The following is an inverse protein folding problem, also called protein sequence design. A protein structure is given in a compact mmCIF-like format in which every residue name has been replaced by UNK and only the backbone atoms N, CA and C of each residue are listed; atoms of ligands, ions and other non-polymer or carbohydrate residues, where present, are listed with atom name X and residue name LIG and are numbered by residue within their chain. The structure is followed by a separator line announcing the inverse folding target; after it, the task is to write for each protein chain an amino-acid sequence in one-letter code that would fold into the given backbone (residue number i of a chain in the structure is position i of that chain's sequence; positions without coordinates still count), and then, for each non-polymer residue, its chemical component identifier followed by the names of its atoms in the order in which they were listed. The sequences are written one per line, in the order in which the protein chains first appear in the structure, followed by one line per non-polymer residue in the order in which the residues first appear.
data_IF_974026689044
#
_entry.id   IF_974026689044
#
_cell.length_a   1.000
_cell.length_b   1.000
_cell.length_c   1.000
_cell.angle_alpha   90.00
_cell.angle_beta   90.00
_cell.angle_gamma   90.00
#
_symmetry.space_group_name_H-M   'P 1'
#
loop_
_entity.id
_entity.type
_entity.pdbx_description
1 polymer ?
#
# COMPACT_ATOMS: atom_id res chain seq x y z
N UNK A 1 14.19 -16.58 11.14
CA UNK A 1 13.70 -17.80 11.17
C UNK A 1 11.67 -17.33 10.96
N UNK A 2 11.37 -18.26 10.36
CA UNK A 2 10.28 -18.11 9.71
C UNK A 2 9.30 -18.88 10.73
N UNK A 3 8.15 -18.09 11.16
CA UNK A 3 7.22 -18.01 12.39
C UNK A 3 5.98 -19.24 11.97
N UNK A 4 6.40 -20.55 10.98
CA UNK A 4 5.67 -21.18 10.36
C UNK A 4 5.07 -22.27 11.68
N UNK A 5 3.74 -21.88 12.03
CA UNK A 5 3.36 -22.72 12.82
C UNK A 5 2.45 -22.06 14.39
N UNK A 6 2.76 -20.70 14.68
CA UNK A 6 2.79 -19.77 15.58
C UNK A 6 1.11 -19.80 15.37
N UNK A 7 0.25 -19.09 16.35
CA UNK A 7 -0.81 -18.64 16.38
C UNK A 7 -1.52 -17.89 17.13
N UNK A 8 -2.85 -16.84 16.99
CA UNK A 8 -2.98 -16.28 18.07
C UNK A 8 -4.60 -16.36 18.28
N UNK A 9 -4.92 -16.51 19.04
CA UNK A 9 -6.73 -15.98 19.47
C UNK A 9 -7.14 -15.31 19.36
N UNK A 10 -8.35 -14.80 19.22
CA UNK A 10 -8.58 -13.93 19.48
C UNK A 10 -10.42 -13.98 19.41
N UNK A 11 -10.53 -13.05 20.55
CA UNK A 11 -12.33 -12.72 21.08
C UNK A 11 -12.81 -11.90 20.41
N UNK A 12 -14.24 -12.56 19.50
CA UNK A 12 -14.96 -11.17 18.24
C UNK A 12 -16.23 -11.25 19.01
N UNK A 13 -16.94 -10.08 19.40
CA UNK A 13 -18.29 -9.95 19.52
C UNK A 13 -18.62 -9.45 18.01
N UNK A 14 -20.11 -10.49 17.53
CA UNK A 14 -20.44 -10.42 16.28
C UNK A 14 -22.21 -10.09 16.48
N UNK A 15 -22.63 -9.58 15.54
CA UNK A 15 -23.80 -9.44 15.63
C UNK A 15 -24.49 -10.40 14.16
N UNK A 16 -25.43 -11.26 15.11
CA UNK A 16 -25.91 -12.84 14.34
C UNK A 16 -26.58 -12.29 13.29
N UNK A 17 -27.57 -11.45 13.86
CA UNK A 17 -28.78 -10.54 12.47
C UNK A 17 -28.30 -10.15 11.25
N UNK A 18 -26.91 -9.51 11.78
CA UNK A 18 -26.51 -8.82 10.70
C UNK A 18 -25.53 -9.50 9.68
N UNK A 19 -24.92 -10.60 10.89
CA UNK A 19 -23.87 -10.95 10.64
C UNK A 19 -22.23 -10.57 9.98
N UNK A 20 -21.87 -9.63 11.17
CA UNK A 20 -21.06 -8.44 10.82
C UNK A 20 -20.26 -8.57 12.39
N UNK A 21 -18.94 -8.99 12.92
CA UNK A 21 -17.80 -8.32 13.41
C UNK A 21 -18.72 -7.06 14.01
N UNK A 22 -18.29 -6.56 15.12
CA UNK A 22 -18.39 -5.47 16.04
C UNK A 22 -17.01 -5.22 16.65
N UNK A 23 -16.58 -6.12 16.27
CA UNK A 23 -14.77 -6.06 17.29
C UNK A 23 -14.39 -7.31 17.47
N UNK A 24 -13.18 -7.09 17.32
CA UNK A 24 -11.87 -8.07 18.10
C UNK A 24 -11.48 -7.87 19.26
N UNK A 25 -11.71 -8.34 20.68
CA UNK A 25 -10.34 -8.08 21.41
C UNK A 25 -9.27 -9.00 21.43
N UNK A 26 -8.05 -8.95 22.00
CA UNK A 26 -7.04 -8.69 21.12
C UNK A 26 -5.73 -8.28 22.23
N UNK A 27 -4.70 -8.91 23.09
CA UNK A 27 -3.94 -8.22 23.51
C UNK A 27 -2.64 -8.21 22.50
N UNK A 28 -1.50 -7.47 23.19
CA UNK A 28 -0.27 -6.94 22.01
C UNK A 28 0.01 -7.67 20.34
N UNK A 29 0.35 -8.96 20.83
CA UNK A 29 0.74 -9.89 19.41
C UNK A 29 -0.38 -10.04 18.40
N UNK A 30 -1.64 -9.64 18.12
CA UNK A 30 -2.26 -9.33 17.13
C UNK A 30 -1.76 -7.82 16.83
N UNK A 31 -2.11 -6.82 17.69
CA UNK A 31 -1.91 -5.59 17.42
C UNK A 31 -0.71 -4.90 16.78
N UNK A 32 0.35 -5.89 17.50
CA UNK A 32 1.84 -5.34 17.09
C UNK A 32 1.67 -5.65 15.36
N UNK A 33 0.98 -7.10 14.94
CA UNK A 33 1.17 -7.36 13.83
C UNK A 33 0.20 -6.75 12.46
N UNK A 34 -0.87 -6.25 13.05
CA UNK A 34 -1.21 -4.72 12.84
C UNK A 34 -0.90 -3.77 12.07
N UNK A 35 -0.24 -2.92 13.48
CA UNK A 35 0.56 -2.31 13.08
C UNK A 35 1.77 -2.14 11.86
N UNK A 36 2.35 -3.24 12.08
CA UNK A 36 3.35 -3.72 11.67
C UNK A 36 2.95 -3.36 9.86
N UNK A 37 1.66 -3.57 9.51
CA UNK A 37 1.39 -3.50 8.14
C UNK A 37 1.95 -1.89 8.05
N UNK A 38 1.72 -1.01 8.18
CA UNK A 38 2.00 0.36 8.26
C UNK A 38 3.52 0.59 8.15
N UNK A 39 4.39 -0.36 8.10
CA UNK A 39 6.15 -0.34 7.97
C UNK A 39 6.62 -0.76 6.69
N UNK A 40 5.25 -1.66 5.98
CA UNK A 40 5.32 -2.18 4.95
C UNK A 40 5.57 -1.95 3.38
N UNK A 41 6.54 -1.76 2.45
CA UNK A 41 6.91 -1.13 1.43
C UNK A 41 5.40 -1.48 0.70
N UNK A 42 4.81 -0.72 -0.33
CA UNK A 42 4.01 -1.05 -1.38
C UNK A 42 4.54 -2.61 -1.98
N UNK A 43 5.94 -2.62 -2.47
CA UNK A 43 6.33 -3.84 -3.66
C UNK A 43 6.46 -4.66 -2.46
N UNK A 44 6.52 -4.78 -1.50
CA UNK A 44 6.46 -5.88 -0.37
C UNK A 44 5.11 -6.60 -0.42
N UNK A 45 4.05 -6.00 0.11
CA UNK A 45 2.57 -5.48 -0.07
C UNK A 45 1.88 -6.65 -1.12
N UNK A 46 2.51 -5.86 -2.11
CA UNK A 46 2.24 -6.72 -3.73
C UNK A 46 2.45 -8.16 -3.76
N UNK A 47 3.68 -8.07 -3.44
CA UNK A 47 4.60 -9.57 -3.63
C UNK A 47 3.95 -10.43 -2.58
N UNK A 48 3.45 -10.00 -1.36
CA UNK A 48 2.99 -11.18 -0.10
C UNK A 48 1.77 -11.36 -0.44
N UNK A 49 0.69 -10.62 -0.71
CA UNK A 49 -0.28 -10.39 -1.61
C UNK A 49 -0.72 -11.64 -2.26
N UNK A 50 0.00 -11.46 -3.80
CA UNK A 50 -0.16 -12.18 -5.00
C UNK A 50 0.55 -13.64 -5.07
N UNK A 51 1.01 -14.51 -3.59
CA UNK A 51 1.47 -15.55 -3.34
C UNK A 51 0.17 -16.34 -2.75
N UNK A 52 -0.95 -15.94 -3.01
CA UNK A 52 -2.23 -16.26 -2.87
C UNK A 52 -2.67 -16.35 -3.84
N UNK A 53 -3.59 -17.34 -3.74
CA UNK A 53 -4.26 -17.82 -5.34
C UNK A 53 -5.43 -17.30 -5.47
N UNK A 54 -5.50 -15.88 -5.68
CA UNK A 54 -6.72 -15.03 -6.30
C UNK A 54 -6.08 -13.95 -6.88
N UNK A 55 -5.78 -13.77 -8.18
CA UNK A 55 -5.02 -13.06 -8.54
C UNK A 55 -5.85 -11.89 -8.63
N UNK A 56 -4.98 -11.02 -8.65
CA UNK A 56 -4.95 -9.12 -9.22
C UNK A 56 -5.87 -8.45 -7.79
N UNK A 57 -5.55 -7.94 -6.97
CA UNK A 57 -6.79 -6.54 -6.35
C UNK A 57 -5.90 -5.14 -6.11
N UNK A 58 -5.07 -5.11 -5.90
CA UNK A 58 -4.43 -3.91 -6.03
C UNK A 58 -4.17 -2.85 -6.67
N UNK A 59 -5.51 -2.58 -7.10
CA UNK A 59 -5.56 -1.41 -8.26
C UNK A 59 -4.15 -1.76 -9.59
N UNK A 60 -4.01 -0.68 -10.11
CA UNK A 60 -2.65 -0.41 -11.11
C UNK A 60 -1.57 -1.25 -10.54
N UNK A 61 -1.33 -0.68 -9.43
CA UNK A 61 -0.04 -1.16 -8.70
C UNK A 61 0.71 -2.44 -8.68
N UNK A 62 -0.43 -3.24 -8.90
CA UNK A 62 -0.43 -5.15 -9.37
C UNK A 62 0.60 -4.85 -10.32
N UNK A 63 -0.32 -4.01 -11.46
CA UNK A 63 0.49 -3.99 -12.86
C UNK A 63 1.80 -3.38 -13.28
N UNK A 64 1.76 -2.34 -12.28
CA UNK A 64 3.09 -1.84 -12.31
C UNK A 64 4.49 -2.76 -11.96
N UNK A 65 4.20 -3.60 -10.64
CA UNK A 65 4.37 -4.53 -10.03
C UNK A 65 5.31 -5.42 -11.74
N UNK A 66 4.33 -6.30 -11.84
CA UNK A 66 4.42 -6.81 -13.28
C UNK A 66 5.33 -6.85 -14.07
N UNK A 67 4.82 -4.98 -14.64
CA UNK A 67 6.10 -4.51 -15.91
C UNK A 67 7.70 -4.49 -15.30
N UNK A 68 7.66 -4.33 -14.14
CA UNK A 68 8.94 -4.17 -13.67
C UNK A 68 9.23 -5.37 -13.67
N UNK A 69 8.80 -6.57 -13.16
CA UNK A 69 9.21 -8.21 -13.63
C UNK A 69 9.56 -8.29 -15.11
N UNK A 70 8.91 -7.59 -15.67
CA UNK A 70 9.22 -7.80 -16.95
C UNK A 70 10.62 -7.49 -17.52
N UNK A 71 10.33 -5.93 -17.23
CA UNK A 71 11.65 -5.10 -17.32
C UNK A 71 12.79 -5.11 -17.49
N UNK A 72 13.46 -5.66 -18.84
CA UNK A 72 14.70 -6.00 -18.71
C UNK A 72 15.98 -4.74 -19.26
N UNK A 73 16.76 -4.68 -18.88
CA UNK A 73 18.05 -3.88 -19.62
C UNK A 73 19.28 -4.52 -19.03
N UNK A 74 20.32 -4.46 -20.32
CA UNK A 74 21.70 -5.29 -20.29
C UNK A 74 22.37 -4.53 -19.32
N UNK A 75 22.25 -3.84 -17.92
CA UNK A 75 23.18 -2.90 -17.18
C UNK A 75 22.75 -3.79 -16.10
N UNK A 76 24.38 -4.28 -15.31
CA UNK A 76 24.22 -5.26 -13.99
C UNK A 76 23.70 -3.83 -12.86
N UNK A 77 23.89 -2.92 -12.62
CA UNK A 77 23.27 -1.71 -11.89
C UNK A 77 21.62 -1.60 -11.80
N UNK A 78 20.68 -2.02 -12.93
CA UNK A 78 19.37 -2.32 -13.21
C UNK A 78 19.20 -3.39 -12.58
N UNK A 79 20.21 -4.60 -12.37
CA UNK A 79 19.45 -5.84 -11.99
C UNK A 79 19.31 -5.62 -10.32
N UNK A 80 20.79 -4.92 -9.88
CA UNK A 80 20.33 -4.53 -8.33
C UNK A 80 19.17 -3.85 -8.12
N UNK A 81 18.56 -2.55 -8.74
CA UNK A 81 17.63 -1.90 -8.79
C UNK A 81 16.35 -2.34 -8.51
N UNK A 82 16.22 -3.34 -9.58
CA UNK A 82 15.07 -4.22 -9.77
C UNK A 82 14.80 -4.84 -8.22
N UNK A 83 15.62 -5.58 -8.54
CA UNK A 83 15.78 -6.67 -6.85
C UNK A 83 15.55 -6.11 -5.82
N UNK A 84 15.96 -4.45 -5.33
CA UNK A 84 15.28 -3.94 -4.82
C UNK A 84 13.82 -3.19 -4.69
N UNK A 85 13.41 -3.06 -6.31
CA UNK A 85 12.41 -2.41 -6.07
C UNK A 85 10.83 -4.30 -6.10
N UNK A 86 11.61 -4.74 -6.29
CA UNK A 86 10.73 -6.06 -6.04
C UNK A 86 10.66 -6.59 -4.78
N UNK A 87 11.80 -6.83 -4.03
CA UNK A 87 11.62 -7.11 -2.56
C UNK A 87 12.52 -5.68 -2.06
N UNK A 88 11.64 -4.47 -1.35
CA UNK A 88 12.32 -3.53 -1.13
C UNK A 88 12.00 -3.46 0.72
N UNK A 89 13.36 -2.86 1.30
CA UNK A 89 13.49 -3.50 2.34
C UNK A 89 12.75 -2.41 3.35
N UNK A 90 12.67 -3.09 4.38
CA UNK A 90 11.89 -2.23 5.25
C UNK A 90 12.74 -1.52 6.58
N UNK A 91 12.30 -0.43 6.88
CA UNK A 91 13.34 0.62 8.07
C UNK A 91 12.79 -0.33 9.27
N UNK A 92 12.08 -0.56 9.56
CA UNK A 92 11.85 -1.82 10.87
C UNK A 92 11.84 -2.87 11.09
N UNK A 93 12.36 -3.43 9.94
CA UNK A 93 12.73 -4.92 10.34
C UNK A 93 12.80 -5.65 11.05
N UNK A 94 14.24 -4.60 11.61
CA UNK A 94 14.59 -5.49 13.19
C UNK A 94 13.82 -5.60 14.25
N UNK A 95 12.48 -4.61 13.94
CA UNK A 95 11.27 -4.92 15.29
C UNK A 95 10.55 -5.84 14.79
N UNK A 96 10.33 -5.41 13.23
CA UNK A 96 8.81 -6.85 12.69
C UNK A 96 9.94 -8.30 13.14
N UNK A 97 10.86 -8.60 12.82
CA UNK A 97 11.59 -9.29 13.55
C UNK A 97 10.68 -10.44 14.75
N UNK A 98 10.65 -9.62 15.76
CA UNK A 98 9.89 -9.88 17.21
C UNK A 98 8.39 -10.41 17.02
N UNK A 99 8.28 -9.85 16.27
CA UNK A 99 6.50 -10.38 15.79
C UNK A 99 6.33 -11.60 15.74
N UNK A 100 5.02 -11.94 16.89
CA UNK A 100 4.57 -13.36 16.74
C UNK A 100 3.96 -13.82 15.12
N UNK A 101 3.72 -12.98 14.33
CA UNK A 101 3.34 -13.36 13.21
C UNK A 101 3.63 -12.46 12.05
N UNK A 102 5.27 -12.64 12.09
CA UNK A 102 5.61 -12.13 11.12
C UNK A 102 5.41 -12.44 9.55
N UNK A 103 4.46 -11.46 9.15
CA UNK A 103 4.34 -12.24 7.32
C UNK A 103 5.23 -11.38 6.46
N UNK A 104 6.28 -10.76 7.08
CA UNK A 104 7.87 -10.33 6.08
C UNK A 104 8.56 -11.31 5.68
N UNK A 105 8.60 -11.57 4.35
CA UNK A 105 9.64 -13.36 4.16
C UNK A 105 10.87 -12.49 3.39
N UNK A 106 11.13 -11.26 3.80
CA UNK A 106 12.38 -10.65 3.61
C UNK A 106 13.12 -11.35 3.87
N UNK A 107 14.53 -11.39 3.27
CA UNK A 107 15.67 -11.95 4.05
C UNK A 107 16.52 -10.84 5.24
N UNK A 108 16.70 -10.87 6.11
CA UNK A 108 17.26 -10.08 6.95
C UNK A 108 18.67 -9.17 6.93
N UNK A 109 18.42 -8.04 6.65
CA UNK A 109 19.35 -7.04 6.05
C UNK A 109 20.74 -7.61 6.89
N UNK A 110 21.87 -8.33 6.13
CA UNK A 110 23.25 -8.43 7.00
C UNK A 110 23.92 -6.96 7.16
N UNK A 111 24.27 -6.97 7.94
CA UNK A 111 25.49 -5.59 8.14
C UNK A 111 26.94 -6.02 8.61
N UNK A 112 28.00 -5.75 7.95
CA UNK A 112 29.41 -5.98 8.29
C UNK A 112 29.67 -4.68 8.66
N UNK A 113 30.19 -4.64 10.19
CA UNK A 113 30.97 -3.81 10.71
C UNK A 113 32.42 -3.94 10.80
N UNK A 114 32.62 -2.31 10.15
CA UNK A 114 34.48 -2.66 9.83
C UNK A 114 35.34 -2.58 11.73
N UNK A 115 35.46 -3.35 11.73
CA UNK A 115 36.26 -3.71 12.95
C UNK A 115 37.41 -2.43 13.69
N UNK A 116 38.05 -2.15 12.04
CA UNK A 116 39.08 -0.57 12.37
C UNK A 116 38.09 0.28 12.39
N UNK A 117 37.19 0.95 11.64
CA UNK A 117 36.27 2.39 11.69
C UNK A 117 35.29 2.35 12.43
N UNK A 118 34.43 0.81 13.17
CA UNK A 118 33.18 1.08 13.44
C UNK A 118 31.97 1.01 13.13
N UNK A 119 32.56 1.65 11.26
CA UNK A 119 31.04 1.65 9.91
C UNK A 119 30.45 0.46 9.85
N UNK A 120 29.40 0.72 10.47
CA UNK A 120 28.34 -0.28 9.43
C UNK A 120 27.85 -0.18 8.00
N UNK A 121 28.87 -1.13 7.23
CA UNK A 121 28.37 -1.64 5.83
C UNK A 121 27.09 -2.32 5.46
N UNK A 122 26.29 -2.30 4.47
CA UNK A 122 25.57 -3.22 4.76
C UNK A 122 25.53 -4.07 3.05
N UNK A 123 25.62 -5.49 2.88
CA UNK A 123 25.94 -6.51 2.27
C UNK A 123 25.10 -6.38 1.06
N UNK A 124 24.91 -5.64 0.71
CA UNK A 124 24.00 -5.53 -1.05
C UNK A 124 24.88 -5.30 -1.96
N UNK A 125 26.31 -4.95 -1.60
CA UNK A 125 27.51 -5.24 -2.49
C UNK A 125 27.98 -6.43 -2.49
N UNK A 126 27.72 -7.67 -3.04
CA UNK A 126 28.99 -9.04 -3.21
C UNK A 126 30.27 -8.48 -3.45
N UNK A 127 30.72 -8.33 -2.29
CA UNK A 127 32.33 -9.08 -2.18
C UNK A 127 32.28 -9.70 -0.76
N UNK A 128 32.93 -11.06 -0.67
CA UNK A 128 33.01 -12.04 0.20
C UNK A 128 33.51 -11.45 1.87
N UNK A 129 32.93 -11.04 3.16
CA UNK A 129 33.50 -11.24 3.60
C UNK A 129 32.47 -11.36 4.98
N UNK A 130 32.74 -12.85 5.95
CA UNK A 130 31.72 -13.03 7.22
C UNK A 130 31.64 -12.72 8.22
N UNK A 131 31.24 -11.92 9.08
CA UNK A 131 30.23 -11.84 10.29
C UNK A 131 28.99 -11.24 10.76
N UNK A 132 27.92 -12.14 11.33
CA UNK A 132 26.92 -11.68 11.23
C UNK A 132 27.11 -10.79 13.18
N UNK A 133 25.87 -9.79 13.16
CA UNK A 133 25.94 -9.72 14.61
C UNK A 133 24.18 -9.49 14.94
N UNK A 134 23.96 -10.35 15.84
CA UNK A 134 22.85 -10.36 16.30
C UNK A 134 22.40 -8.88 17.58
N UNK A 135 21.79 -8.18 16.93
CA UNK A 135 21.27 -6.77 17.93
C UNK A 135 20.48 -7.65 19.01
N UNK A 136 21.44 -7.48 19.99
CA UNK A 136 20.41 -7.63 21.24
C UNK A 136 19.30 -6.75 22.08
N UNK A 137 18.46 -7.40 21.33
CA UNK A 137 17.28 -5.85 21.86
C UNK A 137 16.66 -6.29 23.75
N UNK A 138 16.59 -5.25 23.99
CA UNK A 138 16.26 -5.42 25.35
C UNK A 138 14.70 -5.83 25.24
N UNK A 139 14.92 -6.44 26.47
CA UNK A 139 12.90 -6.84 26.98
C UNK A 139 12.16 -6.56 27.03
N UNK A 140 11.67 -5.44 25.93
CA UNK A 140 10.32 -4.68 26.12
C UNK A 140 9.44 -5.69 25.73
N UNK A 141 8.59 -5.49 26.36
CA UNK A 141 7.13 -6.69 26.40
C UNK A 141 6.25 -6.44 25.34
N UNK A 142 6.53 -6.37 24.30
CA UNK A 142 5.60 -6.08 22.99
C UNK A 142 6.98 -4.88 22.03
N UNK A 143 6.27 -5.28 20.78
CA UNK A 143 7.02 -4.72 19.25
C UNK A 143 6.94 -3.39 19.51
N UNK A 144 5.26 -2.82 19.24
CA UNK A 144 4.83 -1.21 19.21
C UNK A 144 4.10 -1.26 20.31
N UNK A 145 3.41 -2.19 20.63
CA UNK A 145 2.34 -1.65 21.61
C UNK A 145 3.13 -2.51 23.57
N UNK A 146 2.17 -1.76 24.43
CA UNK A 146 2.65 -2.48 26.39
C UNK A 146 2.00 -3.71 25.69
N UNK A 147 2.82 -4.95 26.40
CA UNK A 147 2.52 -6.11 26.65
C UNK A 147 1.60 -6.07 27.29
N UNK A 148 1.31 -5.43 28.31
CA UNK A 148 -0.27 -6.07 29.52
C UNK A 148 -1.19 -5.14 29.00
N UNK A 149 -1.05 -4.67 27.63
CA UNK A 149 -2.22 -3.69 26.91
C UNK A 149 -3.46 -4.63 26.24
N UNK A 150 -4.68 -4.41 26.56
CA UNK A 150 -5.39 -4.72 26.02
C UNK A 150 -6.42 -3.73 24.66
N UNK A 151 -7.12 -4.30 23.84
CA UNK A 151 -7.26 -3.61 22.30
C UNK A 151 -8.76 -4.32 22.25
N UNK A 152 -9.62 -2.99 21.50
CA UNK A 152 -10.77 -3.29 20.78
C UNK A 152 -10.23 -3.07 19.48
N UNK A 153 -10.53 -4.41 18.42
CA UNK A 153 -9.89 -3.69 16.87
C UNK A 153 -11.59 -3.75 16.28
N UNK A 154 -12.07 -2.97 15.78
CA UNK A 154 -13.08 -2.34 15.27
C UNK A 154 -13.10 -3.90 13.84
N UNK A 155 -14.51 -3.88 13.24
CA UNK A 155 -14.25 -4.49 11.84
C UNK A 155 -13.81 -3.43 10.85
N UNK A 156 -13.54 -2.51 10.78
CA UNK A 156 -12.82 -1.26 9.94
C UNK A 156 -11.66 -1.15 10.20
N UNK A 157 -10.91 -1.88 10.77
CA UNK A 157 -9.62 -1.53 11.79
C UNK A 157 -8.94 -1.26 12.43
N UNK A 158 -10.03 -0.16 13.27
CA UNK A 158 -9.73 0.72 14.10
C UNK A 158 -9.12 -0.20 15.43
N UNK A 159 -8.24 0.39 16.06
CA UNK A 159 -7.61 0.18 17.04
C UNK A 159 -7.78 0.80 18.06
N UNK A 160 -8.67 0.09 19.42
CA UNK A 160 -8.70 1.42 20.55
C UNK A 160 -8.70 0.89 21.96
N UNK A 161 -8.38 0.92 23.17
CA UNK A 161 -8.36 0.63 24.14
C UNK A 161 -9.52 -0.18 24.68
N UNK A 162 -9.00 -1.74 25.07
CA UNK A 162 -10.25 -2.07 25.75
C UNK A 162 -11.01 -1.72 27.10
N UNK A 163 -12.64 -1.38 26.85
CA UNK A 163 -12.97 -0.18 27.81
C UNK A 163 -14.41 -0.53 27.74
N UNK A 164 -15.80 -0.74 28.31
CA UNK A 164 -17.06 -0.70 28.17
C UNK A 164 -17.56 0.50 27.45
N UNK A 165 -16.84 1.86 27.73
CA UNK A 165 -17.07 2.72 27.06
C UNK A 165 -17.29 2.78 25.46
N UNK A 166 -15.88 2.19 24.70
CA UNK A 166 -15.66 2.15 23.77
C UNK A 166 -16.51 1.07 23.16
N UNK A 167 -17.18 0.42 23.75
CA UNK A 167 -18.05 -0.73 23.53
C UNK A 167 -19.15 -0.40 22.90
N UNK A 168 -19.55 0.60 24.14
CA UNK A 168 -21.54 1.05 24.58
C UNK A 168 -20.77 2.32 22.83
N UNK A 169 -20.18 3.35 22.70
CA UNK A 169 -19.84 4.18 21.74
C UNK A 169 -20.25 3.29 20.07
N UNK A 170 -19.46 1.81 20.23
CA UNK A 170 -19.35 1.29 18.86
C UNK A 170 -20.60 0.84 18.47
N UNK A 171 -21.14 0.18 19.68
CA UNK A 171 -22.41 -0.35 19.60
C UNK A 171 -23.82 0.56 19.22
N UNK A 172 -23.68 1.91 19.43
CA UNK A 172 -24.33 2.97 19.00
C UNK A 172 -24.09 3.63 17.86
N UNK A 173 -22.64 3.52 17.34
CA UNK A 173 -21.95 4.10 16.22
C UNK A 173 -23.03 2.91 14.87
N UNK A 174 -22.88 2.17 15.79
CA UNK A 174 -23.82 0.57 14.63
C UNK A 174 -24.86 0.59 14.37
N UNK A 175 -25.68 1.60 14.80
CA UNK A 175 -27.13 1.53 15.35
C UNK A 175 -27.49 0.11 16.14
N UNK A 176 -26.98 -0.23 16.66
CA UNK A 176 -27.79 -1.77 17.43
C UNK A 176 -27.84 -1.76 18.97
N UNK A 177 -29.18 -2.00 18.57
CA UNK A 177 -30.35 -1.32 20.15
C UNK A 177 -30.58 -2.36 20.51
N UNK A 178 -30.66 -4.12 20.35
CA UNK A 178 -31.14 -5.24 20.67
C UNK A 178 -29.54 -6.06 20.81
N UNK A 179 -29.23 -5.97 22.35
CA UNK A 179 -27.85 -6.70 22.60
C UNK A 179 -27.94 -8.35 22.74
N UNK A 180 -29.41 -9.58 22.67
CA UNK A 180 -29.55 -10.06 22.06
C UNK A 180 -29.17 -10.71 20.82
N UNK A 181 -29.14 -10.07 19.99
CA UNK A 181 -28.63 -10.41 18.59
C UNK A 181 -26.93 -10.39 18.84
N UNK A 182 -25.96 -10.24 19.96
CA UNK A 182 -24.63 -9.67 20.11
C UNK A 182 -23.91 -11.69 20.36
N UNK A 183 -23.17 -12.34 19.85
CA UNK A 183 -22.33 -13.00 20.24
C UNK A 183 -21.34 -13.12 20.32
N UNK A 184 -20.27 -14.01 21.46
CA UNK A 184 -19.39 -14.10 21.19
C UNK A 184 -18.92 -15.22 20.59
N UNK A 185 -17.66 -15.04 20.00
CA UNK A 185 -16.71 -16.18 18.82
C UNK A 185 -15.44 -16.15 19.02
N UNK A 186 -14.89 -17.63 19.44
CA UNK A 186 -13.43 -17.38 19.35
C UNK A 186 -12.69 -18.32 17.81
N UNK A 187 -11.82 -17.17 17.85
CA UNK A 187 -11.13 -17.96 16.46
C UNK A 187 -9.66 -17.79 17.05
N UNK A 188 -8.96 -18.41 15.96
CA UNK A 188 -7.59 -18.63 15.88
C UNK A 188 -6.91 -18.07 15.03
N UNK A 189 -6.03 -17.98 14.73
CA UNK A 189 -5.44 -17.12 13.32
C UNK A 189 -3.86 -17.51 13.04
N UNK A 190 -3.82 -17.24 12.07
CA UNK A 190 -2.17 -17.83 11.59
C UNK A 190 -1.78 -16.75 10.28
N UNK A 191 -0.46 -17.09 9.89
CA UNK A 191 0.02 -16.58 8.98
C UNK A 191 -1.16 -16.38 7.56
N UNK A 192 -1.25 -17.07 7.18
CA UNK A 192 -2.51 -16.92 6.39
C UNK A 192 -4.06 -16.25 6.28
N UNK A 193 -4.59 -16.39 7.45
CA UNK A 193 -5.62 -15.49 7.61
C UNK A 193 -4.85 -14.02 7.97
N UNK A 194 -3.27 -13.75 8.41
CA UNK A 194 -2.50 -12.33 8.52
C UNK A 194 -2.69 -11.48 6.95
N UNK A 195 -1.82 -12.69 6.21
CA UNK A 195 -1.37 -12.17 4.87
C UNK A 195 -3.32 -11.89 3.92
N UNK A 196 -4.03 -12.80 4.25
CA UNK A 196 -5.18 -11.79 3.85
C UNK A 196 -6.27 -10.82 4.31
N UNK A 197 -5.98 -10.60 5.85
CA UNK A 197 -6.09 -9.66 5.94
C UNK A 197 -5.50 -8.06 5.80
N UNK A 198 -4.22 -8.54 5.43
CA UNK A 198 -3.05 -7.75 4.80
C UNK A 198 -4.03 -7.10 3.18
N UNK A 199 -4.43 -8.43 2.40
CA UNK A 199 -5.34 -7.55 0.88
C UNK A 199 -6.50 -6.89 1.21
N UNK A 200 -7.33 -7.43 2.48
CA UNK A 200 -8.43 -6.91 2.96
C UNK A 200 -8.37 -4.97 3.13
N UNK A 201 -7.14 -4.60 3.86
CA UNK A 201 -6.81 -4.07 4.06
C UNK A 201 -7.51 -2.61 2.46
N UNK A 202 -6.97 -3.10 1.34
CA UNK A 202 -7.26 -2.18 0.08
C UNK A 202 -8.71 -2.19 -0.50
N UNK A 203 -9.61 -3.78 -0.11
CA UNK A 203 -10.41 -3.50 -0.89
C UNK A 203 -11.70 -4.05 0.15
N UNK A 204 -11.75 -3.83 1.50
CA UNK A 204 -13.00 -4.24 2.17
C UNK A 204 -13.26 -2.77 3.27
N UNK A 205 -14.52 -3.03 3.22
CA UNK A 205 -14.68 -1.94 4.38
C UNK A 205 -15.22 -3.06 6.25
N UNK A 206 -15.45 -4.00 5.50
CA UNK A 206 -15.18 -5.14 7.12
C UNK A 206 -14.39 -5.95 6.83
N UNK A 207 -13.05 -5.96 6.83
CA UNK A 207 -12.17 -7.01 6.64
C UNK A 207 -12.39 -7.82 7.75
N UNK A 208 -12.96 -7.84 9.27
CA UNK A 208 -12.75 -8.73 10.34
C UNK A 208 -14.13 -9.63 9.44
N UNK A 209 -14.79 -9.37 9.22
CA UNK A 209 -16.05 -9.96 8.67
C UNK A 209 -16.04 -10.42 7.69
N UNK A 210 -15.36 -10.04 6.51
CA UNK A 210 -14.91 -10.55 5.16
C UNK A 210 -14.44 -11.72 4.98
N UNK A 211 -13.32 -12.09 6.48
CA UNK A 211 -12.49 -12.76 7.01
C UNK A 211 -12.56 -13.87 7.71
N UNK A 212 -13.65 -13.51 8.74
CA UNK A 212 -14.09 -14.64 9.85
C UNK A 212 -15.26 -15.28 9.47
N UNK A 213 -16.25 -14.50 8.63
CA UNK A 213 -17.89 -15.01 8.63
C UNK A 213 -18.00 -15.52 7.55
N UNK A 214 -19.04 -16.82 7.79
CA UNK A 214 -19.42 -17.16 6.44
C UNK A 214 -19.93 -16.31 5.37
N UNK A 215 -19.52 -16.13 4.03
CA UNK A 215 -20.46 -15.25 3.36
C UNK A 215 -21.94 -15.44 2.89
N UNK A 216 -23.00 -14.98 3.15
CA UNK A 216 -24.09 -14.77 2.25
C UNK A 216 -23.54 -14.35 1.17
N UNK A 217 -23.95 -15.47 -0.20
CA UNK A 217 -23.72 -15.56 -1.45
C UNK A 217 -23.89 -13.94 -2.25
N UNK A 218 -24.75 -13.46 -1.75
CA UNK A 218 -25.63 -11.62 -2.30
C UNK A 218 -24.63 -10.45 -1.88
N UNK A 219 -23.58 -10.44 -1.23
CA UNK A 219 -22.66 -9.15 -0.92
C UNK A 219 -21.69 -9.30 -1.76
N UNK A 220 -20.92 -9.88 -2.55
CA UNK A 220 -19.41 -10.03 -3.50
C UNK A 220 -19.58 -9.29 -4.45
N UNK A 221 -20.91 -8.92 -4.74
CA UNK A 221 -20.56 -8.49 -6.38
C UNK A 221 -21.03 -6.97 -5.92
N UNK A 222 -21.70 -6.57 -4.89
CA UNK A 222 -21.97 -5.46 -4.52
C UNK A 222 -20.58 -4.10 -4.47
N UNK A 223 -19.55 -5.16 -3.60
CA UNK A 223 -18.36 -3.97 -3.81
C UNK A 223 -17.34 -3.38 -5.18
N UNK A 224 -17.44 -4.46 -5.91
CA UNK A 224 -16.94 -4.11 -6.79
C UNK A 224 -17.77 -2.80 -7.75
N UNK A 225 -18.87 -2.69 -7.73
CA UNK A 225 -19.30 -1.31 -8.67
C UNK A 225 -19.55 -0.28 -7.56
N UNK A 226 -19.04 -0.27 -6.50
CA UNK A 226 -18.76 0.79 -5.61
C UNK A 226 -17.47 1.64 -5.70
N UNK A 227 -16.47 0.96 -5.95
CA UNK A 227 -14.79 1.36 -5.66
C UNK A 227 -14.94 1.89 -7.29
N UNK A 228 -15.39 1.82 -8.27
CA UNK A 228 -15.59 2.37 -9.51
C UNK A 228 -16.57 3.61 -9.86
N UNK A 229 -17.25 4.56 -8.71
CA UNK A 229 -18.34 5.04 -8.57
C UNK A 229 -17.82 6.63 -7.62
N UNK A 230 -16.66 6.43 -7.22
CA UNK A 230 -15.97 7.88 -5.84
C UNK A 230 -14.95 7.59 -6.46
N UNK A 231 -14.88 8.70 -7.31
CA UNK A 231 -13.10 9.60 -7.37
C UNK A 231 -13.91 10.99 -7.32
N UNK A 232 -14.20 11.53 -6.54
CA UNK A 232 -14.83 13.16 -6.65
C UNK A 232 -14.25 13.47 -4.68
N UNK A 233 -13.08 13.59 -4.82
CA UNK A 233 -12.98 14.51 -3.77
C UNK A 233 -11.56 14.88 -3.21
N UNK A 234 -10.63 15.77 -4.13
CA UNK A 234 -9.47 16.58 -3.25
C UNK A 234 -9.73 17.89 -3.53
N UNK A 235 -10.12 18.63 -2.54
CA UNK A 235 -9.71 19.90 -1.91
C UNK A 235 -9.17 19.70 -0.47
N UNK A 236 -8.39 20.45 0.47
CA UNK A 236 -6.88 21.46 -0.74
C UNK A 236 -6.20 21.62 0.24
N UNK A 237 -4.87 21.64 -0.18
CA UNK A 237 -3.93 22.41 0.77
C UNK A 237 -3.09 23.58 -0.65
N UNK A 238 -2.85 24.74 -0.11
CA UNK A 238 -2.44 25.70 -1.32
C UNK A 238 -0.22 24.89 -1.46
N UNK A 239 -0.07 23.86 -2.27
CA UNK A 239 0.73 23.16 -2.54
C UNK A 239 1.73 24.21 -3.48
N UNK A 240 2.96 24.25 -2.75
CA UNK A 240 3.61 25.65 -3.45
C UNK A 240 4.29 24.98 -4.95
N UNK A 241 3.94 26.16 -6.17
CA UNK A 241 4.53 26.19 -7.38
C UNK A 241 5.67 25.47 -7.74
N UNK A 242 5.33 24.33 -7.60
CA UNK A 242 7.00 23.62 -8.27
C UNK A 242 6.66 23.35 -9.66
N UNK A 243 8.19 23.07 -10.58
CA UNK A 243 8.02 22.84 -12.13
C UNK A 243 7.02 21.34 -11.97
N UNK A 244 6.05 21.73 -12.93
CA UNK A 244 5.53 20.49 -13.47
C UNK A 244 6.25 20.15 -14.67
N UNK A 245 6.66 18.59 -14.74
CA UNK A 245 6.60 18.18 -15.99
C UNK A 245 5.58 17.54 -17.28
N UNK A 246 5.65 18.02 -18.60
CA UNK A 246 4.91 17.71 -19.07
C UNK A 246 5.31 15.97 -19.69
N UNK A 247 4.02 15.40 -19.48
CA UNK A 247 3.89 14.45 -20.19
C UNK A 247 3.00 14.21 -21.55
N UNK A 248 3.16 13.14 -22.74
CA UNK A 248 3.02 12.99 -23.34
C UNK A 248 1.91 12.25 -23.78
N UNK A 249 0.75 12.20 -23.88
CA UNK A 249 -0.42 10.90 -23.42
C UNK A 249 -1.14 10.60 -24.83
N UNK A 250 -1.74 9.94 -24.80
CA UNK A 250 -2.02 9.10 -26.25
C UNK A 250 -3.43 8.99 -25.56
N UNK A 251 -4.48 9.06 -25.86
CA UNK A 251 -6.23 8.65 -25.69
C UNK A 251 -7.16 8.67 -27.16
N UNK A 252 -8.51 7.90 -26.75
CA UNK A 252 -9.36 7.66 -27.43
C UNK A 252 -10.20 8.97 -27.03
N UNK A 253 -10.37 9.53 -28.45
CA UNK A 253 -11.24 10.87 -28.10
C UNK A 253 -12.94 10.14 -27.94
N UNK A 254 -13.73 9.62 -28.16
CA UNK A 254 -14.40 9.11 -27.90
C UNK A 254 -15.03 9.36 -26.42
N UNK A 255 -14.43 8.97 -25.72
CA UNK A 255 -14.88 8.91 -24.33
C UNK A 255 -13.40 9.69 -23.27
N UNK A 256 -12.58 10.32 -24.29
CA UNK A 256 -11.34 10.71 -23.54
C UNK A 256 -10.88 9.77 -22.43
N UNK A 257 -10.64 8.56 -22.58
CA UNK A 257 -10.04 7.19 -22.19
C UNK A 257 -8.14 7.35 -22.57
N UNK A 258 -7.27 7.50 -21.51
CA UNK A 258 -5.95 7.58 -21.49
C UNK A 258 -5.65 5.73 -22.24
N UNK A 259 -4.70 5.83 -23.34
CA UNK A 259 -4.57 4.65 -23.52
C UNK A 259 -2.78 4.16 -22.92
N UNK A 260 -2.15 5.46 -23.10
CA UNK A 260 -0.72 5.53 -22.99
C UNK A 260 -0.24 6.47 -22.40
N UNK A 261 1.39 6.92 -21.84
CA UNK A 261 1.98 8.17 -21.82
C UNK A 261 3.22 7.75 -22.40
N UNK A 262 3.77 8.72 -23.03
CA UNK A 262 5.02 8.36 -23.59
C UNK A 262 6.19 9.32 -22.78
N UNK A 263 7.05 8.82 -21.71
CA UNK A 263 7.69 9.22 -20.90
C UNK A 263 9.21 9.01 -20.66
N UNK A 264 10.24 9.79 -20.48
CA UNK A 264 11.42 9.89 -19.71
C UNK A 264 11.59 9.01 -18.06
N UNK A 265 12.73 9.00 -18.35
CA UNK A 265 13.10 8.37 -16.99
C UNK A 265 12.50 9.25 -15.68
N UNK A 266 12.69 10.09 -15.93
CA UNK A 266 11.80 11.19 -14.48
C UNK A 266 10.68 11.01 -13.83
N UNK A 267 9.88 10.34 -15.14
CA UNK A 267 8.35 9.58 -14.61
C UNK A 267 8.56 8.57 -14.40
N UNK A 268 8.88 7.27 -15.12
CA UNK A 268 8.93 6.25 -14.74
C UNK A 268 9.96 5.98 -13.52
N UNK A 269 10.61 6.62 -13.31
CA UNK A 269 11.65 6.73 -11.93
C UNK A 269 10.47 7.26 -10.76
N UNK A 270 9.83 8.15 -10.84
CA UNK A 270 8.88 8.45 -9.90
C UNK A 270 7.68 7.39 -9.66
N UNK A 271 7.49 6.36 -11.08
CA UNK A 271 5.96 5.42 -10.43
C UNK A 271 7.16 4.21 -9.88
N UNK A 272 8.23 3.90 -10.23
CA UNK A 272 9.01 2.89 -9.78
C UNK A 272 9.18 3.17 -7.98
N UNK A 273 9.21 4.61 -7.93
CA UNK A 273 10.09 4.70 -5.97
C UNK A 273 8.47 4.24 -5.36
N UNK A 274 7.11 4.41 -6.49
CA UNK A 274 5.71 3.79 -5.10
C UNK A 274 5.76 2.68 -4.70
N UNK A 275 6.53 1.85 -5.45
CA UNK A 275 6.77 0.24 -4.83
C UNK A 275 7.70 0.26 -3.46
N UNK A 276 8.66 1.45 -3.38
CA UNK A 276 9.23 1.42 -2.01
C UNK A 276 8.58 2.25 -0.73
N UNK A 277 7.50 2.87 -1.03
CA UNK A 277 6.77 3.69 0.21
C UNK A 277 5.92 2.75 0.80
N UNK A 278 7.10 3.05 2.12
CA UNK A 278 5.88 1.89 2.74
C UNK A 278 4.03 2.75 3.89
N UNK A 279 3.40 1.71 3.83
CA UNK A 279 1.96 2.16 3.69
C UNK A 279 1.47 3.36 4.54
N UNK A 280 2.05 3.15 6.05
CA UNK A 280 1.87 4.30 6.77
C UNK A 280 2.49 5.53 5.98
N UNK A 281 3.49 5.56 5.00
CA UNK A 281 3.69 6.53 4.47
C UNK A 281 3.03 7.38 3.42
N UNK A 282 2.03 6.17 2.56
CA UNK A 282 1.06 6.21 1.55
C UNK A 282 -0.14 7.56 2.87
N UNK A 283 -0.82 6.16 3.59
CA UNK A 283 -1.79 6.88 4.21
C UNK A 283 -1.51 8.07 4.97
N UNK A 284 -0.50 8.40 5.04
CA UNK A 284 0.00 9.97 5.30
C UNK A 284 -0.40 10.71 4.25
N UNK A 285 -0.10 10.69 3.51
CA UNK A 285 0.30 11.56 2.02
C UNK A 285 -1.38 11.47 1.47
N UNK A 286 -1.75 10.81 1.32
CA UNK A 286 -3.38 10.24 0.49
C UNK A 286 -4.45 10.89 1.56
N UNK A 287 -4.10 11.62 3.03
CA UNK A 287 -4.68 11.27 4.05
C UNK A 287 -6.07 11.88 3.50
N UNK A 288 -7.23 11.40 4.12
CA UNK A 288 -9.02 11.81 3.49
C UNK A 288 -8.98 10.71 2.50
N UNK A 289 -8.83 9.85 2.09
CA UNK A 289 -8.82 8.64 0.89
C UNK A 289 -10.02 8.15 1.48
N UNK A 290 -11.61 8.09 0.97
CA UNK A 290 -12.29 7.05 1.68
C UNK A 290 -12.02 5.68 1.40
N UNK A 291 -11.36 5.16 0.17
CA UNK A 291 -11.11 3.67 -0.47
C UNK A 291 -9.74 3.20 0.63
N UNK A 292 -9.26 4.14 1.09
CA UNK A 292 -7.72 3.17 2.23
C UNK A 292 -8.64 3.32 4.11
N UNK A 293 -9.90 3.55 4.00
CA UNK A 293 -10.57 3.58 5.07
C UNK A 293 -9.55 2.26 6.28
N UNK A 294 -9.64 1.28 5.99
CA UNK A 294 -8.97 0.40 6.99
C UNK A 294 -7.73 1.08 7.15
N UNK A 295 -6.74 0.99 6.20
CA UNK A 295 -5.33 1.40 6.13
C UNK A 295 -5.42 3.34 7.09
N UNK A 296 -6.23 3.43 6.78
CA UNK A 296 -6.38 5.27 7.61
C UNK A 296 -6.63 5.02 9.01
N UNK A 297 -7.99 3.96 9.68
CA UNK A 297 -8.24 3.29 10.50
C UNK A 297 -7.06 3.51 11.00
N UNK A 298 -6.05 2.13 10.94
CA UNK A 298 -5.20 1.43 11.13
C UNK A 298 -4.08 2.77 12.04
N UNK A 299 -3.70 3.86 10.59
CA UNK A 299 -2.90 4.73 11.54
C UNK A 299 -3.64 5.65 12.01
N UNK A 300 -4.81 5.85 12.25
CA UNK A 300 -5.33 6.75 13.34
C UNK A 300 -5.20 6.23 14.24
N UNK A 301 -5.56 5.00 14.53
CA UNK A 301 -5.12 4.05 15.91
C UNK A 301 -3.37 4.53 16.77
N UNK A 302 -2.35 4.47 15.97
CA UNK A 302 -1.53 4.67 15.89
C UNK A 302 -1.54 6.10 16.45
N UNK A 303 -2.04 7.26 15.65
CA UNK A 303 -2.27 8.59 16.50
C UNK A 303 -2.56 9.02 17.91
N UNK A 304 -4.00 8.02 17.76
CA UNK A 304 -4.62 8.71 18.91
C UNK A 304 -3.97 7.85 20.39
N UNK A 305 -3.37 6.78 20.27
CA UNK A 305 -3.22 5.76 21.39
C UNK A 305 -2.12 6.26 22.46
N UNK A 306 -2.37 6.41 23.36
CA UNK A 306 -1.07 7.26 24.39
C UNK A 306 -0.13 6.66 24.72
N UNK A 307 0.89 7.05 24.64
CA UNK A 307 1.98 6.72 24.84
C UNK A 307 2.65 6.32 26.41
N UNK A 308 3.01 5.15 26.95
CA UNK A 308 2.88 4.50 28.14
C UNK A 308 2.04 3.98 28.88
N UNK A 309 0.62 4.21 28.26
CA UNK A 309 0.11 3.20 28.64
C UNK A 309 -0.51 2.33 27.53
N UNK A 310 -0.49 2.71 26.51
CA UNK A 310 -0.52 1.53 25.35
C UNK A 310 0.55 1.31 24.20
N UNK A 311 1.16 2.53 23.90
CA UNK A 311 2.37 2.84 23.02
C UNK A 311 3.61 2.50 23.59
N UNK A 312 4.64 1.91 23.31
CA UNK A 312 5.59 1.60 24.06
C UNK A 312 6.58 2.89 24.55
N UNK A 313 6.69 3.24 23.26
CA UNK A 313 7.16 4.86 22.86
C UNK A 313 7.09 5.86 22.10
N UNK A 314 7.16 6.94 22.39
CA UNK A 314 6.63 7.85 21.15
C UNK A 314 7.67 7.91 19.79
N UNK A 315 9.21 7.22 20.29
CA UNK A 315 10.06 7.18 19.12
C UNK A 315 9.66 5.52 18.02
N UNK A 316 8.74 4.83 19.01
CA UNK A 316 8.13 3.56 17.89
C UNK A 316 6.78 4.03 17.26
N UNK A 317 5.68 5.25 18.03
CA UNK A 317 5.14 5.88 17.16
C UNK A 317 5.03 6.68 15.94
N UNK A 318 6.63 6.80 16.29
CA UNK A 318 6.67 7.91 15.11
C UNK A 318 7.50 7.08 14.02
N UNK A 319 8.01 5.88 14.07
CA UNK A 319 8.41 4.85 12.80
C UNK A 319 6.92 4.46 11.83
N UNK A 320 5.86 4.25 12.85
CA UNK A 320 4.47 3.75 12.52
C UNK A 320 3.91 4.88 11.60
N UNK A 321 3.88 6.09 12.39
CA UNK A 321 3.13 7.17 11.80
C UNK A 321 4.24 7.40 10.26
N UNK A 322 5.56 7.91 10.45
CA UNK A 322 6.25 8.45 9.22
C UNK A 322 7.38 7.22 9.22
N UNK A 323 7.29 6.02 8.24
CA UNK A 323 8.63 4.87 8.45
C UNK A 323 9.21 5.72 7.17
N UNK A 324 10.33 5.68 7.95
CA UNK A 324 11.45 6.06 6.89
C UNK A 324 11.72 5.48 5.65
N UNK A 325 11.90 5.88 4.93
CA UNK A 325 12.28 5.48 3.09
C UNK A 325 13.76 4.48 3.68
N UNK A 326 13.80 3.50 3.12
CA UNK A 326 15.38 3.33 3.20
C UNK A 326 16.31 4.25 2.71
N UNK A 327 17.52 4.82 2.86
CA UNK A 327 18.54 5.33 2.58
C UNK A 327 18.97 5.25 1.23
N UNK A 328 18.78 3.55 0.64
CA UNK A 328 19.40 3.16 -0.17
C UNK A 328 18.17 3.32 -1.92
N UNK A 329 17.70 3.97 -1.83
CA UNK A 329 16.94 4.41 -2.79
C UNK A 329 17.18 5.62 -3.77
N UNK A 330 18.09 6.29 -3.03
CA UNK A 330 18.72 7.63 -3.92
C UNK A 330 20.29 6.78 -4.36
N UNK A 331 19.41 6.83 -5.55
CA UNK A 331 20.33 6.31 -6.73
C UNK A 331 21.39 6.98 -6.93
N UNK A 332 22.84 6.49 -6.72
CA UNK A 332 24.29 6.95 -6.63
C UNK A 332 24.28 8.11 -7.76
N UNK A 333 24.57 9.30 -8.11
CA UNK A 333 24.75 10.22 -8.36
C UNK A 333 23.65 11.16 -9.18
N UNK A 334 22.69 11.06 -8.64
CA UNK A 334 21.10 11.72 -9.02
C UNK A 334 20.76 11.37 -10.36
N UNK A 335 21.06 10.43 -11.02
CA UNK A 335 20.41 9.29 -12.17
C UNK A 335 19.19 8.02 -11.36
N UNK A 336 17.98 8.24 -11.03
CA UNK A 336 17.16 7.46 -10.56
C UNK A 336 17.68 6.02 -11.01
N UNK A 337 16.49 5.12 -10.95
CA UNK A 337 16.86 3.89 -10.79
C UNK A 337 17.24 3.34 -12.72
N UNK A 338 16.36 4.02 -13.21
CA UNK A 338 16.67 3.87 -14.90
C UNK A 338 17.27 4.95 -15.65
N UNK A 339 17.92 4.32 -16.26
CA UNK A 339 18.90 4.96 -17.45
C UNK A 339 18.21 6.29 -17.99
N UNK A 340 18.71 7.32 -18.02
CA UNK A 340 18.26 8.83 -18.36
C UNK A 340 17.50 9.21 -19.58
N UNK A 341 18.76 8.58 -20.45
CA UNK A 341 17.85 8.68 -21.42
C UNK A 341 17.01 7.45 -22.53
N UNK A 342 16.58 6.67 -21.37
CA UNK A 342 15.29 5.73 -21.66
C UNK A 342 13.98 6.64 -22.36
N UNK A 343 13.38 5.90 -23.15
CA UNK A 343 11.86 6.83 -22.94
C UNK A 343 10.50 5.38 -22.98
N UNK A 344 9.84 5.58 -21.87
CA UNK A 344 8.77 4.67 -21.89
C UNK A 344 7.46 4.84 -22.16
N UNK A 345 6.85 3.67 -22.53
CA UNK A 345 5.29 3.58 -22.25
C UNK A 345 4.97 3.33 -21.56
N UNK A 346 4.05 3.77 -20.56
CA UNK A 346 3.29 3.80 -19.49
C UNK A 346 1.86 3.51 -19.71
N UNK A 347 1.12 2.53 -19.66
CA UNK A 347 -0.30 2.17 -19.74
C UNK A 347 -1.19 2.87 -18.73
N UNK A 348 -2.57 3.30 -19.23
CA UNK A 348 -3.28 3.28 -18.50
C UNK A 348 -3.57 2.79 -17.13
N UNK A 349 -3.51 0.95 -17.13
CA UNK A 349 -3.24 0.49 -15.87
C UNK A 349 -1.62 0.22 -15.15
N UNK A 350 -0.56 1.53 -16.16
CA UNK A 350 0.50 1.65 -15.06
C UNK A 350 1.55 -0.03 -15.18
N UNK A 351 1.18 -0.39 -16.93
CA UNK A 351 2.65 -1.29 -16.96
C UNK A 351 3.38 -0.40 -17.30
N UNK A 352 4.67 -0.74 -17.48
CA UNK A 352 5.76 0.29 -17.66
C UNK A 352 6.62 -0.66 -18.85
N UNK A 353 7.01 -0.23 -20.02
CA UNK A 353 7.91 -0.74 -20.80
C UNK A 353 8.42 0.37 -21.91
N UNK A 354 9.36 -0.06 -22.47
CA UNK A 354 10.34 0.88 -23.48
C UNK A 354 9.58 0.89 -24.77
N UNK A 355 9.43 2.38 -24.93
CA UNK A 355 8.13 3.05 -26.15
C UNK A 355 8.61 2.04 -27.54
N UNK A 356 7.86 1.21 -28.16
CA UNK A 356 7.56 0.71 -29.13
C UNK A 356 6.58 1.22 -30.03
N UNK A 357 6.70 2.43 -30.93
CA UNK A 357 5.48 2.79 -31.91
C UNK A 357 4.42 1.48 -32.82
N UNK A 358 4.90 -0.01 -32.58
CA UNK A 358 4.28 -1.29 -32.62
C UNK A 358 3.82 -1.86 -31.75
N UNK A 359 4.39 -1.45 -30.66
CA UNK A 359 3.35 -1.86 -29.76
C UNK A 359 2.32 -1.11 -28.86
N UNK A 360 2.36 0.23 -29.76
CA UNK A 360 1.11 1.52 -29.74
C UNK A 360 0.32 0.87 -30.52
N UNK A 361 0.49 0.69 -31.71
CA UNK A 361 -0.57 0.10 -32.65
C UNK A 361 -0.88 -1.13 -32.71
N UNK A 362 -0.12 -2.09 -31.41
CA UNK A 362 -0.84 -3.63 -31.69
C UNK A 362 -1.19 -3.20 -30.76
N UNK A 363 -1.68 -2.53 -29.55
CA UNK A 363 -2.56 -2.32 -28.52
C UNK A 363 -3.63 -1.41 -29.33
N UNK A 364 -3.66 -0.83 -30.10
CA UNK A 364 -4.57 0.03 -30.71
C UNK A 364 -5.64 -1.33 -31.38
N UNK A 365 -5.02 -1.97 -32.00
CA UNK A 365 -5.75 -2.84 -33.01
C UNK A 365 -6.36 -3.90 -31.32
N UNK A 366 -5.40 -4.10 -30.71
CA UNK A 366 -6.16 -5.21 -29.94
C UNK A 366 -7.11 -4.81 -28.86
N UNK A 367 -7.47 -3.71 -28.60
CA UNK A 367 -8.84 -2.74 -28.34
C UNK A 367 -9.57 -1.97 -29.23
N UNK A 368 -9.52 -2.88 -30.76
CA UNK A 368 -10.55 -2.37 -31.88
C UNK A 368 -10.50 -0.92 -31.58
N UNK A 369 -9.34 -0.26 -31.21
CA UNK A 369 -9.76 1.44 -32.05
C UNK A 369 -9.52 1.95 -33.06
N UNK A 370 -10.31 2.55 -33.71
CA UNK A 370 -10.14 3.19 -35.27
C UNK A 370 -8.90 4.57 -34.89
N UNK A 371 -7.91 4.41 -36.00
CA UNK A 371 -6.68 5.42 -35.84
C UNK A 371 -7.90 6.91 -35.61
N UNK A 372 -8.89 7.06 -36.41
CA UNK A 372 -9.18 8.71 -36.58
C UNK A 372 -9.81 8.68 -35.44
N UNK A 373 -10.09 7.84 -34.28
CA UNK A 373 -10.39 8.06 -32.63
C UNK A 373 -9.31 8.24 -32.13
N UNK A 374 -7.92 7.97 -32.25
CA UNK A 374 -6.81 8.66 -31.63
C UNK A 374 -6.08 10.00 -31.52
N UNK A 375 -5.99 10.34 -30.36
CA UNK A 375 -5.89 11.89 -29.67
C UNK A 375 -4.18 11.63 -29.32
N UNK A 376 -2.97 12.20 -30.04
CA UNK A 376 -2.20 12.94 -28.36
C UNK A 376 -2.18 14.23 -27.31
N UNK A 377 -2.15 14.31 -26.62
CA UNK A 377 -2.48 15.21 -26.04
C UNK A 377 -1.22 15.73 -24.98
N UNK A 378 -0.50 17.11 -24.76
CA UNK A 378 0.54 17.29 -23.58
C UNK A 378 -0.60 17.65 -22.04
N UNK A 379 -0.12 16.87 -21.01
CA UNK A 379 -0.61 17.03 -19.66
C UNK A 379 0.42 17.32 -18.83
N UNK A 380 -0.10 18.87 -18.23
CA UNK A 380 0.81 19.09 -16.70
C UNK A 380 1.22 17.74 -15.76
N UNK A 381 1.79 17.22 -15.30
CA UNK A 381 2.27 16.37 -13.92
C UNK A 381 3.65 16.87 -13.09
N UNK A 382 3.01 17.57 -11.64
CA UNK A 382 3.20 18.20 -10.47
C UNK A 382 2.92 17.62 -9.28
N UNK A 383 2.81 17.43 -8.35
CA UNK A 383 2.24 17.23 -6.83
C UNK A 383 1.54 16.54 -6.67
N UNK A 384 0.48 17.44 -6.96
CA UNK A 384 -0.83 17.49 -7.32
C UNK A 384 -1.29 16.04 -8.19
N UNK A 385 -1.02 16.19 -9.24
CA UNK A 385 -1.00 14.68 -9.83
C UNK A 385 -0.21 13.56 -9.76
N UNK A 386 0.62 13.68 -8.81
CA UNK A 386 1.62 12.64 -8.21
C UNK A 386 1.05 11.99 -7.05
N UNK A 387 0.19 12.51 -6.59
CA UNK A 387 -0.99 12.04 -4.90
C UNK A 387 -2.29 11.48 -5.82
N UNK A 388 -2.74 12.05 -6.38
CA UNK A 388 -4.20 11.62 -7.66
C UNK A 388 -3.50 10.39 -8.18
N UNK A 389 -2.24 10.17 -8.50
CA UNK A 389 -1.60 8.91 -9.60
C UNK A 389 -1.35 7.97 -8.63
N UNK A 390 -0.70 8.02 -6.96
CA UNK A 390 -0.56 7.31 -5.79
C UNK A 390 -2.18 6.86 -5.82
N UNK A 391 -2.91 7.51 -5.51
CA UNK A 391 -4.84 6.90 -4.36
C UNK A 391 -5.11 6.03 -5.87
N UNK A 392 -4.71 6.29 -7.22
CA UNK A 392 -5.46 5.73 -8.29
C UNK A 392 -4.65 4.71 -8.64
N UNK A 393 -3.48 4.68 -8.18
CA UNK A 393 -2.61 3.38 -8.59
C UNK A 393 -3.32 2.33 -7.42
N UNK A 394 -3.63 2.29 -6.24
CA UNK A 394 -4.17 1.07 -5.73
C UNK A 394 -5.16 0.92 -4.97
N UNK A 395 -6.33 1.78 -6.24
CA UNK A 395 -7.50 1.04 -6.55
C UNK A 395 -8.44 1.16 -7.64
N UNK A 396 -7.31 1.62 -8.37
CA UNK A 396 -8.37 1.73 -9.77
C UNK A 396 -7.50 0.92 -10.94
N UNK A 397 -7.94 0.37 -11.61
CA UNK A 397 -7.52 -0.64 -12.95
C UNK A 397 -7.18 0.14 -14.45
N UNK A 398 -7.63 1.68 -13.85
CA UNK A 398 -7.39 2.92 -14.79
C UNK A 398 -6.56 4.08 -14.51
N UNK A 399 -5.07 3.96 -13.81
CA UNK A 399 -4.71 4.86 -12.76
C UNK A 399 -4.43 6.39 -13.65
N UNK A 400 -3.95 6.49 -14.77
CA UNK A 400 -3.67 7.75 -15.31
C UNK A 400 -4.85 7.88 -15.96
N UNK A 401 -6.07 7.52 -16.29
CA UNK A 401 -7.34 8.42 -16.69
C UNK A 401 -7.89 8.93 -15.64
N UNK A 402 -7.81 8.07 -14.24
CA UNK A 402 -8.21 8.59 -13.01
C UNK A 402 -7.27 9.69 -12.98
N UNK A 403 -6.01 9.57 -12.03
CA UNK A 403 -5.77 10.77 -12.31
C UNK A 403 -5.10 11.86 -12.81
N UNK A 404 -5.51 12.03 -14.31
CA UNK A 404 -5.41 13.18 -15.07
C UNK A 404 -6.99 13.56 -15.78
N UNK A 405 -8.14 13.04 -15.20
CA UNK A 405 -8.89 13.41 -15.34
C UNK A 405 -9.72 14.96 -15.63
N UNK A 406 -9.10 15.14 -14.37
CA UNK A 406 -9.74 17.11 -14.50
C UNK A 406 -8.84 17.78 -15.62
N UNK A 407 -7.73 17.22 -16.25
CA UNK A 407 -7.13 18.14 -16.90
C UNK A 407 -7.19 17.60 -18.57
N UNK A 408 -8.49 16.33 -18.36
CA UNK A 408 -8.85 16.10 -19.66
C UNK A 408 -10.24 16.60 -20.23
N UNK A 409 -10.69 17.36 -19.34
CA UNK A 409 -12.42 17.74 -19.82
C UNK A 409 -11.73 19.23 -20.67
N UNK A 410 -12.61 19.48 -21.79
CA UNK A 410 -12.34 20.37 -22.22
C UNK A 410 -13.18 21.44 -21.86
N UNK A 411 -12.35 22.65 -21.80
CA UNK A 411 -13.72 23.98 -21.77
C UNK A 411 -14.56 23.97 -22.87
N UNK A 412 -15.65 24.04 -22.28
CA UNK A 412 -16.93 23.98 -23.24
C UNK A 412 -16.84 24.78 -24.49
N UNK A 413 -17.58 24.44 -25.39
CA UNK A 413 -17.35 25.65 -26.67
C UNK A 413 -17.72 26.72 -26.01
N UNK A 414 -17.56 27.95 -26.33
CA UNK A 414 -18.19 29.21 -25.77
C UNK A 414 -18.80 29.28 -27.46
N UNK A 415 -20.37 29.36 -27.13
CA UNK A 415 -21.49 29.61 -27.85
C UNK A 415 -21.20 30.56 -28.75
N UNK A 416 -20.80 31.03 -29.72
CA UNK A 416 -20.29 32.04 -30.51
C UNK A 416 -22.41 32.44 -30.61
N UNK A 417 -22.16 33.71 -30.50
CA UNK A 417 -23.76 34.80 -30.43
C UNK A 417 -23.43 35.22 -31.95
#
# INVERSE_FOLDING_TARGET
MSTRGEKIELKLLMDRKKNQVIFAESGKDFVDVLLSFLTLPMGTIIRLVRSQSEPSMIGSMNTLYQGLENLEFKDNLWTTYKEMLLCPSNSSEYLCQKLKLNIDDTQPTKYYICDCCRVKLCTYWKTTLSLTTNLVGTREEGVFVKGTATFMISDDLKVMPLSTSNCIELLNKLGIKDINTLEEMRIIIGLEEVLSLLRLLFVSETPLSDLFLPKNSKITSMFQKKIQARVEYIQKDPVSNGKKMKLKVILRKSDNKLLYAETGADFANRLLSQLVIPLGTIVKLISASPSLRCASNLYKSVEELGVGLYMNSEHLKKKLLLPKLTPKFGAVGGSGFVQEETTFMVTDDLVLTRVSPVSGISLFNKLNIPISDIEEKVVDFGKEEALKLLEASLISKSALTSAFNSNLKMKKPKLER
#
